data_IF_585466222574
#
_entry.id   IF_585466222574
#
_cell.length_a   1.000
_cell.length_b   1.000
_cell.length_c   1.000
_cell.angle_alpha   90.00
_cell.angle_beta   90.00
_cell.angle_gamma   90.00
#
_symmetry.space_group_name_H-M   'P 1'
#
loop_
_entity.id
_entity.type
_entity.pdbx_description
1 polymer ?
#
# COMPACT_ATOMS: atom_id res chain seq x y z
N UNK A 1 22.73 8.17 2.24
CA UNK A 1 21.86 9.35 2.55
C UNK A 1 20.41 8.53 2.35
N UNK A 2 19.90 8.60 3.03
CA UNK A 2 18.33 8.40 3.36
C UNK A 2 17.58 9.30 1.94
N UNK A 3 16.56 8.41 1.31
CA UNK A 3 16.33 8.96 0.15
C UNK A 3 15.03 10.17 0.00
N UNK A 4 14.72 10.05 1.59
CA UNK A 4 13.80 11.18 1.99
C UNK A 4 12.39 10.40 0.83
N UNK A 5 10.80 11.10 1.15
CA UNK A 5 9.76 10.51 0.66
C UNK A 5 9.62 10.95 -1.05
N UNK A 6 8.73 9.58 -1.92
CA UNK A 6 8.83 10.30 -2.85
C UNK A 6 7.21 10.71 -3.50
N UNK A 7 6.99 10.94 -4.77
CA UNK A 7 5.63 11.50 -4.78
C UNK A 7 5.45 9.88 -6.12
N UNK A 8 4.72 8.96 -5.80
CA UNK A 8 4.22 7.70 -6.52
C UNK A 8 3.07 7.79 -6.78
N UNK A 9 2.41 7.44 -8.06
CA UNK A 9 1.16 7.26 -8.71
C UNK A 9 0.79 5.91 -7.81
N UNK A 10 -0.52 6.02 -7.35
CA UNK A 10 -1.48 5.60 -6.30
C UNK A 10 -2.97 5.47 -6.94
N UNK A 11 -3.55 5.90 -8.03
CA UNK A 11 -5.05 5.82 -8.32
C UNK A 11 -5.57 4.68 -8.07
N UNK A 12 -4.74 3.73 -7.73
CA UNK A 12 -5.27 2.15 -7.72
C UNK A 12 -3.88 1.63 -7.67
N UNK A 13 -4.52 0.19 -6.74
CA UNK A 13 -3.42 -0.79 -6.47
C UNK A 13 -2.02 -0.97 -7.78
N UNK A 14 -2.93 -1.10 -8.86
CA UNK A 14 -1.98 -1.83 -9.59
C UNK A 14 -1.05 -0.70 -10.17
N UNK A 15 -1.25 0.65 -10.61
CA UNK A 15 -0.41 1.25 -10.55
C UNK A 15 0.76 1.31 -9.29
N UNK A 16 0.30 1.62 -7.98
CA UNK A 16 0.99 1.85 -6.76
C UNK A 16 2.11 0.51 -7.19
N UNK A 17 1.79 -1.02 -7.35
CA UNK A 17 2.20 -2.05 -7.71
C UNK A 17 3.37 -1.59 -8.32
N UNK A 18 3.15 -1.38 -9.80
CA UNK A 18 3.90 -1.07 -10.51
C UNK A 18 4.88 -0.39 -10.89
N UNK A 19 4.97 0.81 -10.06
CA UNK A 19 5.32 1.65 -10.02
C UNK A 19 6.39 1.42 -8.64
N UNK A 20 6.20 0.60 -7.75
CA UNK A 20 7.11 0.75 -6.91
C UNK A 20 8.22 -0.57 -6.51
N UNK A 21 7.45 -1.70 -7.38
CA UNK A 21 7.95 -3.16 -7.59
C UNK A 21 9.40 -3.23 -7.79
N UNK A 22 10.52 -3.44 -7.23
CA UNK A 22 11.96 -3.32 -7.40
C UNK A 22 12.25 -2.39 -7.27
N UNK A 23 11.93 -1.15 -6.54
CA UNK A 23 12.38 0.11 -6.06
C UNK A 23 12.84 -0.17 -4.54
N UNK A 24 14.14 0.71 -3.82
CA UNK A 24 14.15 0.63 -2.53
C UNK A 24 13.50 2.18 -2.02
N UNK A 25 13.82 1.78 -0.89
CA UNK A 25 12.64 3.21 -0.04
C UNK A 25 13.26 3.14 1.26
N UNK A 26 14.23 4.28 1.85
CA UNK A 26 14.73 4.38 3.52
C UNK A 26 14.45 5.95 3.15
N UNK A 27 13.25 5.86 4.22
CA UNK A 27 12.52 7.69 3.71
C UNK A 27 13.25 7.94 5.35
N UNK A 28 13.21 7.55 6.28
CA UNK A 28 13.85 8.28 7.72
C UNK A 28 15.17 7.70 8.28
N UNK A 29 16.23 6.80 6.86
CA UNK A 29 17.52 6.85 7.05
C UNK A 29 18.26 5.90 8.09
N UNK A 30 16.77 5.18 8.80
CA UNK A 30 17.50 4.40 9.42
C UNK A 30 17.29 2.67 9.10
N UNK A 31 18.09 1.67 9.57
CA UNK A 31 18.48 0.84 9.59
C UNK A 31 18.37 -0.21 7.78
N UNK A 32 17.98 1.23 6.86
CA UNK A 32 17.75 0.91 5.27
C UNK A 32 16.56 0.69 4.96
N UNK A 33 16.52 0.11 4.01
CA UNK A 33 15.11 -0.05 3.28
C UNK A 33 14.24 -1.24 3.62
N UNK A 34 13.64 -0.85 4.72
CA UNK A 34 12.35 -1.22 6.13
C UNK A 34 10.91 -1.55 5.52
N UNK A 35 10.65 -2.43 5.57
CA UNK A 35 8.99 -3.09 5.30
C UNK A 35 8.42 -1.75 6.07
N UNK A 36 8.72 -0.75 6.96
CA UNK A 36 8.15 0.15 7.65
C UNK A 36 8.24 1.48 6.58
N UNK A 37 9.43 2.00 5.94
CA UNK A 37 9.87 2.60 4.83
C UNK A 37 8.80 2.67 3.72
N UNK A 38 8.04 1.65 3.21
CA UNK A 38 7.69 1.04 1.78
C UNK A 38 6.07 1.24 2.63
N UNK A 39 5.93 1.18 3.52
CA UNK A 39 4.36 1.31 4.22
C UNK A 39 4.39 3.02 4.38
N UNK A 40 5.67 3.89 4.82
CA UNK A 40 5.16 5.03 5.36
C UNK A 40 5.32 5.82 3.46
N UNK A 41 5.83 5.50 2.14
CA UNK A 41 5.74 6.06 1.02
C UNK A 41 4.03 6.01 0.64
N UNK A 42 2.96 4.83 1.48
CA UNK A 42 1.82 5.21 1.11
C UNK A 42 1.38 6.13 1.84
N UNK A 43 1.12 5.77 3.10
CA UNK A 43 0.86 7.34 3.88
C UNK A 43 1.04 8.58 3.40
N UNK A 44 2.27 8.34 3.22
CA UNK A 44 2.73 9.80 2.77
C UNK A 44 1.92 10.31 1.33
N UNK A 45 2.03 9.64 0.52
CA UNK A 45 1.04 10.17 -0.54
C UNK A 45 -0.44 9.79 -0.78
N UNK A 46 -0.72 9.56 0.39
CA UNK A 46 -2.28 9.73 0.57
C UNK A 46 -2.34 10.63 1.36
N UNK A 47 -1.45 11.64 1.86
CA UNK A 47 -2.06 13.10 2.70
C UNK A 47 -1.76 12.90 3.78
N UNK A 48 -0.91 12.00 4.38
CA UNK A 48 -0.32 12.02 6.17
C UNK A 48 1.04 12.68 5.51
N UNK A 49 1.66 13.58 7.26
CA UNK A 49 2.94 13.87 7.34
C UNK A 49 3.85 12.74 6.92
N UNK A 50 4.76 13.38 6.67
CA UNK A 50 6.28 12.21 6.89
C UNK A 50 5.93 11.35 8.69
N UNK A 51 6.78 10.37 8.26
CA UNK A 51 6.34 9.49 10.01
C UNK A 51 5.44 8.91 10.34
N UNK A 52 4.56 8.54 8.99
CA UNK A 52 3.26 8.24 9.17
C UNK A 52 3.80 6.46 8.95
N UNK A 53 3.23 5.26 8.61
CA UNK A 53 2.32 5.15 9.86
C UNK A 53 3.19 5.36 11.24
N UNK A 54 2.48 5.69 12.19
CA UNK A 54 3.21 5.65 13.45
C UNK A 54 3.13 4.49 14.40
N UNK A 55 4.49 3.89 15.23
CA UNK A 55 3.96 3.01 15.73
C UNK A 55 4.18 3.00 17.07
N UNK A 56 4.47 3.59 17.74
CA UNK A 56 4.54 4.39 19.12
C UNK A 56 4.89 5.41 19.54
N UNK A 57 4.30 6.67 20.31
CA UNK A 57 5.06 7.37 20.99
C UNK A 57 6.62 6.71 21.87
N UNK A 58 7.71 7.14 21.37
CA UNK A 58 8.88 6.85 21.86
C UNK A 58 9.21 5.41 22.38
N UNK A 59 8.47 4.84 21.29
CA UNK A 59 9.13 3.49 20.68
C UNK A 59 10.21 3.13 19.96
N UNK A 60 10.32 1.65 19.47
CA UNK A 60 11.66 1.06 18.62
C UNK A 60 11.30 1.08 17.35
N UNK A 61 10.13 1.44 16.98
CA UNK A 61 9.51 1.51 15.53
C UNK A 61 9.29 0.49 14.76
N UNK A 62 9.24 -0.68 15.77
CA UNK A 62 8.78 -1.99 14.95
C UNK A 62 7.61 -1.83 14.48
N UNK A 63 7.16 -2.66 13.48
CA UNK A 63 5.96 -2.90 12.31
C UNK A 63 5.04 -3.58 13.28
N UNK A 64 5.28 -4.72 13.95
CA UNK A 64 3.54 -4.54 14.77
C UNK A 64 3.01 -3.28 15.22
N UNK A 65 4.15 -2.56 15.96
CA UNK A 65 3.51 -1.52 16.49
C UNK A 65 1.88 -0.54 15.83
N UNK A 66 2.35 -0.40 14.70
CA UNK A 66 1.44 0.11 14.18
C UNK A 66 0.29 -0.43 14.00
N UNK A 67 -0.36 -1.57 14.12
CA UNK A 67 -1.62 -2.01 14.94
C UNK A 67 -1.81 -1.97 15.82
N UNK A 68 -0.90 -2.55 16.68
CA UNK A 68 -1.51 -2.76 17.98
C UNK A 68 -1.89 -1.48 18.99
N UNK A 69 -1.02 -0.47 18.88
CA UNK A 69 -0.84 1.14 19.75
C UNK A 69 -1.76 2.07 18.90
N UNK A 70 -1.40 1.93 17.31
CA UNK A 70 -1.68 3.24 16.42
C UNK A 70 -2.91 2.77 15.14
N UNK A 71 -2.77 1.74 15.23
CA UNK A 71 -4.08 1.50 14.53
C UNK A 71 -5.62 2.65 13.97
N UNK A 72 -5.85 3.22 14.70
CA UNK A 72 -7.04 4.45 15.27
C UNK A 72 -6.19 5.96 14.48
N UNK A 73 -5.30 6.11 14.74
CA UNK A 73 -4.42 7.45 14.45
C UNK A 73 -4.25 6.76 12.98
N UNK A 74 -3.56 5.65 13.04
CA UNK A 74 -3.30 5.22 11.71
C UNK A 74 -4.20 4.82 10.17
N UNK A 75 -5.54 4.95 10.51
CA UNK A 75 -6.60 5.33 9.67
C UNK A 75 -7.04 6.26 9.29
N UNK A 76 -6.29 7.63 9.94
CA UNK A 76 -7.59 9.08 9.92
C UNK A 76 -6.13 10.37 9.90
N UNK A 77 -6.48 10.98 9.33
CA UNK A 77 -5.85 12.15 9.22
C UNK A 77 -6.61 13.13 9.15
N UNK A 78 -6.56 14.18 9.91
CA UNK A 78 -7.24 15.52 10.15
C UNK A 78 -8.88 15.44 9.53
N UNK A 79 -9.60 14.58 10.60
CA UNK A 79 -10.65 14.32 10.51
C UNK A 79 -11.06 13.05 8.98
N UNK A 80 -10.09 13.19 7.85
CA UNK A 80 -10.67 12.38 7.32
C UNK A 80 -10.18 10.65 7.60
N UNK A 81 -10.95 9.84 6.87
CA UNK A 81 -10.41 8.26 7.24
C UNK A 81 -10.26 7.87 5.90
N UNK A 82 -8.68 7.18 5.66
CA UNK A 82 -8.71 7.08 4.67
C UNK A 82 -8.50 5.42 4.60
N UNK A 83 -8.15 4.86 5.16
CA UNK A 83 -8.35 3.38 6.05
C UNK A 83 -9.59 2.76 6.83
N UNK A 84 -9.88 1.54 6.14
CA UNK A 84 -10.98 0.65 6.95
C UNK A 84 -10.09 -0.47 7.75
N UNK A 85 -10.13 -0.45 9.01
CA UNK A 85 -9.56 -1.49 9.37
C UNK A 85 -9.95 -2.84 9.53
N UNK A 86 -9.34 -4.03 9.17
CA UNK A 86 -9.68 -5.42 8.55
C UNK A 86 -8.79 -6.06 9.50
N UNK A 87 -9.87 -6.62 10.34
CA UNK A 87 -9.37 -7.81 11.84
C UNK A 87 -9.54 -9.26 11.46
N UNK A 88 -9.90 -9.81 10.12
CA UNK A 88 -10.02 -10.63 10.07
C UNK A 88 -9.08 -11.04 8.94
N UNK A 89 -8.67 -12.33 8.99
CA UNK A 89 -7.48 -12.80 7.50
C UNK A 89 -8.61 -13.11 6.63
N UNK A 90 -9.29 -13.52 6.75
CA UNK A 90 -10.33 -14.25 5.59
C UNK A 90 -11.12 -12.91 4.85
N UNK A 91 -10.80 -11.72 5.18
CA UNK A 91 -11.56 -10.49 4.83
C UNK A 91 -10.24 -9.81 4.05
N UNK A 92 -9.37 -9.81 3.94
CA UNK A 92 -8.05 -9.72 3.51
C UNK A 92 -8.00 -9.75 2.08
N UNK A 93 -8.02 -8.70 1.13
CA UNK A 93 -8.18 -8.66 -0.50
C UNK A 93 -6.72 -7.74 -0.97
N UNK A 94 -7.10 -8.22 -1.82
CA UNK A 94 -5.55 -6.99 -2.87
C UNK A 94 -5.37 -5.98 -2.58
N UNK A 95 -3.85 -5.26 -2.07
CA UNK A 95 -3.78 -3.82 -1.92
C UNK A 95 -3.77 -4.16 -0.17
N UNK A 96 -4.84 -4.34 0.76
CA UNK A 96 -4.62 -4.48 2.07
C UNK A 96 -3.44 -4.38 2.46
N UNK A 97 -3.32 -3.28 3.68
CA UNK A 97 -1.82 -3.08 4.25
C UNK A 97 -1.67 -4.21 4.94
N UNK A 98 -0.97 -5.05 5.44
CA UNK A 98 -0.92 -6.21 6.37
C UNK A 98 0.01 -5.98 7.08
N UNK A 99 -0.33 -6.61 8.65
CA UNK A 99 0.71 -6.22 9.65
C UNK A 99 0.88 -7.71 10.41
N UNK A 100 1.66 -7.86 10.70
CA UNK A 100 2.04 -9.02 10.97
C UNK A 100 2.98 -8.94 12.49
N UNK A 101 2.27 -9.57 13.59
CA UNK A 101 2.81 -9.91 14.75
C UNK A 101 4.81 -9.96 14.86
N UNK A 102 5.13 -9.66 15.62
CA UNK A 102 6.71 -10.27 16.37
C UNK A 102 6.71 -11.73 16.94
N UNK A 103 7.83 -12.37 16.07
CA UNK A 103 8.05 -13.65 16.94
C UNK A 103 9.28 -13.84 17.10
N UNK A 104 10.08 -14.78 17.64
CA UNK A 104 11.77 -15.01 18.36
C UNK A 104 11.99 -14.89 17.07
N UNK A 105 11.67 -15.06 15.73
CA UNK A 105 13.15 -15.52 14.72
C UNK A 105 12.88 -14.02 14.20
N UNK A 106 11.91 -13.38 14.22
CA UNK A 106 11.51 -11.72 13.76
C UNK A 106 10.65 -10.85 14.38
N UNK A 107 11.55 -10.41 16.21
CA UNK A 107 10.61 -9.58 16.27
C UNK A 107 10.40 -8.26 16.33
N UNK A 108 10.42 -7.83 15.39
CA UNK A 108 9.93 -6.47 14.50
C UNK A 108 8.61 -6.48 13.70
N UNK A 109 7.97 -7.90 13.82
CA UNK A 109 7.24 -8.25 12.95
C UNK A 109 7.55 -7.89 11.07
N UNK A 110 6.45 -7.93 10.48
CA UNK A 110 6.36 -6.89 9.51
C UNK A 110 5.25 -6.52 8.87
N UNK A 111 5.14 -5.29 8.02
CA UNK A 111 3.98 -4.74 7.05
C UNK A 111 4.26 -5.33 5.55
N UNK A 112 3.49 -5.70 5.14
CA UNK A 112 3.39 -5.99 3.07
C UNK A 112 2.05 -5.47 3.09
N UNK A 113 1.83 -5.53 1.35
CA UNK A 113 0.65 -5.31 0.73
C UNK A 113 0.28 -6.91 0.17
N UNK A 114 -0.78 -6.83 0.78
CA UNK A 114 -1.28 -8.32 -0.16
C UNK A 114 -1.67 -7.59 -1.91
N UNK A 115 -0.96 -8.82 -2.26
CA UNK A 115 -0.65 -9.08 -3.92
C UNK A 115 -1.85 -10.26 -4.69
N UNK A 116 -2.75 -10.27 -3.57
CA UNK A 116 -3.87 -11.66 -3.92
C UNK A 116 -5.16 -11.04 -2.46
N UNK A 117 -6.43 -11.76 -3.15
CA UNK A 117 -7.41 -11.77 -1.67
C UNK A 117 -7.11 -13.37 -1.12
N UNK A 118 -7.22 -12.87 0.34
CA UNK A 118 -7.00 -14.51 0.92
C UNK A 118 -7.68 -15.33 0.37
N UNK A 119 -7.24 -16.76 0.28
CA UNK A 119 -7.35 -17.97 -0.17
C UNK A 119 -7.60 -19.01 1.34
N UNK A 120 -7.40 -18.72 2.21
CA UNK A 120 -7.67 -20.08 3.28
C UNK A 120 -6.22 -20.55 3.26
N UNK A 121 -5.52 -20.52 2.66
CA UNK A 121 -4.27 -21.73 2.15
C UNK A 121 -3.27 -21.60 3.86
N UNK A 122 -2.99 -20.15 4.68
CA UNK A 122 -2.41 -19.90 5.74
C UNK A 122 -1.50 -19.21 5.25
N UNK A 123 -1.43 -18.78 3.54
CA UNK A 123 -0.40 -18.03 3.14
C UNK A 123 -0.64 -16.74 2.29
N UNK A 124 -0.15 -15.85 2.11
CA UNK A 124 -0.68 -14.99 1.32
C UNK A 124 0.71 -14.09 0.34
N UNK A 125 0.24 -14.39 -1.23
CA UNK A 125 1.20 -13.51 -1.85
C UNK A 125 1.35 -11.91 -1.06
N UNK A 126 2.45 -11.13 -1.18
CA UNK A 126 2.43 -9.62 -0.49
C UNK A 126 3.94 -9.18 -1.43
N UNK A 127 3.58 -8.09 -1.25
CA UNK A 127 5.33 -6.96 -1.90
C UNK A 127 5.31 -6.55 -0.52
N UNK A 128 6.39 -6.07 -0.91
CA UNK A 128 7.05 -5.35 0.57
C UNK A 128 8.41 -5.02 0.40
N UNK A 129 8.69 -4.55 1.28
CA UNK A 129 10.48 -4.29 1.66
C UNK A 129 10.81 -5.30 2.79
N UNK A 130 12.36 -5.70 2.53
CA UNK A 130 13.21 -6.56 3.63
C UNK A 130 11.79 -8.12 3.56
N UNK A 131 11.37 -8.46 3.11
CA UNK A 131 10.94 -10.11 2.45
C UNK A 131 11.46 -10.88 2.34
N UNK A 132 12.77 -10.97 1.56
CA UNK A 132 13.90 -11.92 0.65
C UNK A 132 14.49 -10.72 -0.35
N UNK A 133 15.05 -11.51 -1.10
CA UNK A 133 15.74 -10.82 -2.27
C UNK A 133 16.89 -10.29 -2.12
N UNK A 134 17.84 -9.66 -3.24
CA UNK A 134 19.01 -9.48 -2.82
C UNK A 134 19.14 -8.33 -1.67
N UNK A 135 19.96 -8.47 -0.53
CA UNK A 135 20.42 -7.76 -0.12
C UNK A 135 20.19 -5.70 -0.74
N UNK A 136 20.06 -4.75 0.02
CA UNK A 136 20.07 -3.68 -0.74
C UNK A 136 21.62 -3.03 0.02
N UNK A 137 22.55 -2.28 -0.44
CA UNK A 137 23.77 -1.77 0.19
C UNK A 137 22.95 -0.80 1.18
N UNK A 138 22.24 -0.48 1.59
CA UNK A 138 22.04 0.65 2.46
C UNK A 138 21.34 -0.39 3.49
N UNK A 139 20.98 -1.64 3.29
CA UNK A 139 20.64 -3.00 4.58
C UNK A 139 18.87 -3.00 4.12
N UNK A 140 18.23 -4.01 4.57
CA UNK A 140 16.91 -4.48 3.99
C UNK A 140 17.32 -4.86 2.60
N UNK A 141 16.20 -4.59 2.10
CA UNK A 141 16.04 -4.98 0.36
C UNK A 141 14.66 -4.50 -0.18
N UNK A 142 15.05 -4.22 -1.68
CA UNK A 142 13.67 -3.70 -2.39
C UNK A 142 12.57 -3.88 -2.43
N UNK A 143 12.04 -3.87 -2.60
CA UNK A 143 10.04 -4.17 -3.04
C UNK A 143 9.81 -4.88 -3.55
N UNK A 144 9.73 -6.49 -2.83
CA UNK A 144 10.17 -7.83 -3.62
C UNK A 144 8.59 -8.31 -3.61
N UNK A 145 7.91 -9.46 -4.20
CA UNK A 145 6.85 -10.12 -4.35
C UNK A 145 7.21 -11.66 -3.84
N UNK A 146 6.97 -11.80 -2.35
CA UNK A 146 6.71 -12.94 -1.71
C UNK A 146 5.51 -13.72 -1.45
N UNK A 147 5.18 -14.97 -1.11
CA UNK A 147 4.55 -15.47 -0.29
C UNK A 147 4.61 -15.52 1.26
N UNK A 148 4.25 -15.01 2.31
CA UNK A 148 3.90 -14.64 3.32
C UNK A 148 3.39 -15.80 4.30
N UNK A 149 3.90 -16.46 5.22
CA UNK A 149 2.92 -16.60 6.56
C UNK A 149 2.22 -16.05 6.88
N UNK A 150 0.93 -16.50 6.65
CA UNK A 150 -0.03 -15.32 7.73
C UNK A 150 -0.79 -15.97 9.33
N UNK A 151 0.40 -16.67 10.01
CA UNK A 151 -0.44 -17.18 11.19
C UNK A 151 0.09 -15.98 12.60
N UNK A 152 0.90 -15.27 12.30
CA UNK A 152 0.90 -14.33 12.97
C UNK A 152 -0.09 -12.89 12.46
N UNK A 153 -1.11 -12.74 12.08
CA UNK A 153 -1.29 -11.76 11.35
C UNK A 153 -2.40 -10.89 12.58
N UNK A 154 -2.03 -9.72 12.36
CA UNK A 154 -2.96 -8.65 13.64
C UNK A 154 -3.88 -7.93 13.03
N UNK A 155 -4.21 -7.46 11.57
CA UNK A 155 -4.70 -6.99 11.04
C UNK A 155 -4.74 -6.42 9.63
N UNK A 156 -5.26 -5.72 9.38
CA UNK A 156 -4.92 -4.99 7.90
C UNK A 156 -5.27 -3.51 7.49
N UNK A 157 -4.62 -2.94 7.06
CA UNK A 157 -5.44 -1.24 6.37
C UNK A 157 -5.81 -1.60 5.18
N UNK A 158 -7.77 -0.94 4.83
CA UNK A 158 -7.70 -1.29 3.63
C UNK A 158 -7.63 0.39 2.92
N UNK A 159 -6.83 0.62 2.34
CA UNK A 159 -6.79 1.83 1.68
C UNK A 159 -8.25 2.02 0.82
N UNK A 160 -9.14 3.23 1.18
CA UNK A 160 -10.69 2.93 0.89
C UNK A 160 -10.63 3.26 -0.88
N UNK A 161 -9.86 3.90 -1.28
CA UNK A 161 -9.44 4.68 -2.79
C UNK A 161 -9.44 3.66 -3.72
N UNK A 162 -9.06 2.76 -3.43
CA UNK A 162 -8.58 1.64 -4.37
C UNK A 162 -9.46 0.16 -4.12
N UNK A 163 -10.60 0.60 -3.21
CA UNK A 163 -11.97 -0.05 -3.04
C UNK A 163 -13.02 0.98 -3.31
N UNK A 164 -13.01 1.58 -4.03
CA UNK A 164 -14.38 1.97 -4.16
C UNK A 164 -14.73 1.75 -5.34
N UNK A 165 -15.75 1.22 -5.47
CA UNK A 165 -16.35 1.24 -6.67
C UNK A 165 -16.28 2.37 -7.97
N UNK A 166 -16.04 2.69 -8.88
CA UNK A 166 -16.44 3.73 -9.80
C UNK A 166 -17.19 3.91 -9.46
N UNK A 167 -18.24 5.31 -9.86
CA UNK A 167 -19.82 5.30 -9.88
C UNK A 167 -19.77 4.64 -11.02
N UNK A 168 -20.67 3.59 -11.16
CA UNK A 168 -21.58 3.76 -12.94
C UNK A 168 -21.81 4.69 -13.23
N UNK A 169 -21.27 4.94 -14.50
CA UNK A 169 -21.33 6.45 -14.94
C UNK A 169 -23.14 6.35 -15.24
N UNK A 170 -23.69 7.44 -14.89
CA UNK A 170 -25.13 7.45 -15.01
C UNK A 170 -25.27 7.68 -16.36
N UNK A 171 -26.27 6.69 -16.84
CA UNK A 171 -27.01 6.39 -18.34
C UNK A 171 -27.13 8.17 -18.60
N UNK A 172 -26.66 9.36 -18.13
CA UNK A 172 -27.63 10.71 -19.04
C UNK A 172 -26.33 11.44 -19.60
N UNK A 173 -24.72 10.34 -18.87
CA UNK A 173 -23.59 10.97 -19.34
C UNK A 173 -23.29 10.63 -20.95
N UNK A 174 -23.95 9.96 -22.02
CA UNK A 174 -23.93 9.50 -23.06
C UNK A 174 -23.93 10.69 -24.32
N UNK A 175 -23.70 12.27 -23.80
CA UNK A 175 -23.89 13.24 -24.62
C UNK A 175 -22.11 13.60 -24.97
N UNK A 176 -21.35 12.93 -25.05
CA UNK A 176 -19.63 13.02 -25.68
C UNK A 176 -20.14 13.80 -27.28
N UNK A 177 -19.54 15.22 -27.28
CA UNK A 177 -20.01 15.00 -28.72
C UNK A 177 -19.06 14.76 -29.99
N UNK A 178 -18.26 13.76 -29.40
CA UNK A 178 -17.33 13.16 -30.71
C UNK A 178 -18.30 12.26 -31.64
N UNK A 179 -19.39 12.46 -31.37
CA UNK A 179 -20.19 11.60 -32.70
C UNK A 179 -20.31 12.68 -33.94
N UNK A 180 -20.08 14.14 -33.49
CA UNK A 180 -20.19 15.34 -34.38
C UNK A 180 -18.73 15.15 -35.40
N UNK A 181 -18.06 15.25 -34.63
CA UNK A 181 -16.44 15.24 -35.32
C UNK A 181 -16.21 14.30 -36.63
N UNK A 182 -16.55 13.03 -36.45
CA UNK A 182 -16.21 12.56 -37.16
C UNK A 182 -17.14 12.63 -38.67
N UNK A 183 -18.34 13.47 -38.81
CA UNK A 183 -19.36 13.71 -39.87
C UNK A 183 -18.65 14.74 -40.86
N UNK A 184 -18.05 15.53 -40.09
CA UNK A 184 -17.28 16.61 -41.22
C UNK A 184 -16.55 16.58 -42.01
N UNK A 185 -15.23 15.56 -41.74
CA UNK A 185 -14.44 14.91 -42.90
C UNK A 185 -14.89 13.94 -43.92
N UNK A 186 -16.07 13.78 -43.73
CA UNK A 186 -16.84 12.64 -45.39
C UNK A 186 -17.19 13.14 -46.40
N UNK A 187 -17.61 14.77 -46.42
CA UNK A 187 -18.34 15.70 -47.31
C UNK A 187 -17.03 16.48 -48.11
N UNK A 188 -15.82 16.26 -48.27
CA UNK A 188 -14.64 16.99 -49.05
C UNK A 188 -14.27 16.43 -50.14
N UNK A 189 -14.94 15.59 -51.17
CA UNK A 189 -14.56 15.61 -52.10
C UNK A 189 -15.41 15.46 -53.44
N UNK A 190 -15.53 16.42 -54.00
CA UNK A 190 -15.95 16.71 -55.49
C UNK A 190 -14.97 17.92 -56.10
#
# INVERSE_FOLDING_TARGET
MAQGYTTIGHATYIEWRTNTLGHEYDVDGAYGCQCWDYAAELWYNVGFPQGYPITQSGGDGQAWMVWTYSRDINKQYNGTTYFDLIYNLSDVQVGDVVVLNGTTSNPAGHIAFADENYDGSGYLWCIGQNQGGSPSPSGGTAVTRNRLGMGDFLGAFRYRAWHTTPPTPTSDEHHFPWVLYARKFRNGKR
#
